data_IF_792960693136
#
_entry.id   IF_792960693136
#
_cell.length_a   1.000
_cell.length_b   1.000
_cell.length_c   1.000
_cell.angle_alpha   90.00
_cell.angle_beta   90.00
_cell.angle_gamma   90.00
#
_symmetry.space_group_name_H-M   'P 1'
#
loop_
_entity.id
_entity.type
_entity.pdbx_description
1 polymer ?
#
# COMPACT_ATOMS: atom_id res chain seq x y z
N UNK A 1 -20.73 -14.36 1.66
CA UNK A 1 -19.89 -14.04 2.78
C UNK A 1 -18.69 -13.40 2.28
N UNK A 2 -18.42 -13.42 0.90
CA UNK A 2 -17.42 -12.58 0.70
C UNK A 2 -16.99 -11.00 1.12
N UNK A 3 -18.32 -10.33 0.40
CA UNK A 3 -18.52 -8.81 1.00
C UNK A 3 -17.82 -8.55 2.04
N UNK A 4 -18.32 -9.64 3.26
CA UNK A 4 -18.27 -8.70 4.29
C UNK A 4 -17.29 -9.60 4.88
N UNK A 5 -16.43 -10.07 4.38
CA UNK A 5 -14.84 -10.62 4.63
C UNK A 5 -13.98 -9.49 4.29
N UNK A 6 -14.08 -8.84 3.27
CA UNK A 6 -13.46 -7.76 2.24
C UNK A 6 -13.54 -6.82 3.75
N UNK A 7 -15.09 -6.29 3.69
CA UNK A 7 -15.31 -5.22 4.30
C UNK A 7 -14.67 -5.27 6.09
N UNK A 8 -14.58 -6.48 6.67
CA UNK A 8 -14.19 -6.59 8.02
C UNK A 8 -12.38 -6.80 7.98
N UNK A 9 -11.18 -7.05 6.64
CA UNK A 9 -10.11 -6.79 6.10
C UNK A 9 -9.98 -5.27 5.97
N UNK A 10 -10.73 -4.60 5.38
CA UNK A 10 -10.72 -3.59 5.40
C UNK A 10 -10.71 -2.57 6.62
N UNK A 11 -11.78 -2.84 7.32
CA UNK A 11 -11.56 -2.61 8.85
C UNK A 11 -10.05 -2.65 9.81
N UNK A 12 -9.79 -4.39 9.34
CA UNK A 12 -8.45 -4.52 10.16
C UNK A 12 -7.34 -3.86 9.49
N UNK A 13 -7.00 -3.82 8.38
CA UNK A 13 -6.13 -2.90 7.33
C UNK A 13 -6.33 -1.80 7.72
N UNK A 14 -7.47 -0.70 8.20
CA UNK A 14 -6.95 0.69 8.55
C UNK A 14 -6.50 0.46 10.25
N UNK A 15 -6.85 -0.41 11.19
CA UNK A 15 -6.20 -0.03 12.27
C UNK A 15 -5.23 -0.55 12.44
N UNK A 16 -4.93 -1.65 11.65
CA UNK A 16 -3.28 -1.97 11.83
C UNK A 16 -2.32 -1.14 11.26
N UNK A 17 -2.32 0.19 9.71
CA UNK A 17 -1.95 1.29 9.77
C UNK A 17 -2.16 2.06 10.58
N UNK A 18 -3.23 2.49 11.51
CA UNK A 18 -3.10 3.19 12.62
C UNK A 18 -2.14 3.08 13.70
N UNK A 19 -2.28 1.62 13.90
CA UNK A 19 -1.29 1.25 15.14
C UNK A 19 0.06 0.89 14.39
N UNK A 20 0.69 1.26 13.10
CA UNK A 20 1.53 0.77 12.44
C UNK A 20 2.63 2.89 12.78
N UNK A 21 1.22 3.17 12.01
CA UNK A 21 1.59 4.57 11.87
C UNK A 21 2.07 5.57 13.15
N UNK A 22 1.61 5.25 14.13
CA UNK A 22 1.58 5.67 15.77
C UNK A 22 3.28 4.68 16.09
N UNK A 23 3.39 3.84 15.94
CA UNK A 23 4.80 3.10 16.35
C UNK A 23 5.83 3.94 15.98
N UNK A 24 5.99 3.89 14.09
CA UNK A 24 6.62 4.44 13.54
C UNK A 24 6.79 5.63 14.16
N UNK A 25 6.42 6.78 14.29
CA UNK A 25 6.04 7.73 14.86
C UNK A 25 6.53 7.74 16.36
N UNK A 26 6.25 6.83 16.83
CA UNK A 26 7.10 7.14 18.55
C UNK A 26 8.56 6.23 18.51
N UNK A 27 8.76 5.24 17.65
CA UNK A 27 10.34 4.82 17.91
C UNK A 27 11.42 5.75 16.81
N UNK A 28 11.02 6.79 16.29
CA UNK A 28 11.62 7.78 16.26
C UNK A 28 11.19 9.30 16.27
N UNK A 29 11.61 9.93 17.48
CA UNK A 29 11.37 11.38 17.51
C UNK A 29 11.84 12.34 16.51
N UNK A 30 10.66 12.97 15.94
CA UNK A 30 11.15 14.01 14.93
C UNK A 30 10.45 13.15 13.62
N UNK A 31 10.33 12.23 13.33
CA UNK A 31 10.01 11.29 11.84
C UNK A 31 9.17 11.91 10.88
N UNK A 32 9.26 12.74 9.98
CA UNK A 32 7.93 13.59 8.80
C UNK A 32 6.89 12.70 9.16
N UNK A 33 5.54 12.90 8.89
CA UNK A 33 4.91 12.23 8.39
C UNK A 33 4.25 11.57 7.10
N UNK A 34 4.89 11.85 6.34
CA UNK A 34 5.06 11.12 4.89
C UNK A 34 5.95 10.24 4.89
N UNK A 35 6.96 10.15 5.81
CA UNK A 35 8.39 8.78 5.87
C UNK A 35 7.23 7.72 6.57
N UNK A 36 6.29 8.13 7.85
CA UNK A 36 5.64 6.80 8.00
C UNK A 36 4.72 6.08 6.80
N UNK A 37 4.15 7.26 6.34
CA UNK A 37 3.26 6.40 5.37
C UNK A 37 3.60 6.19 3.87
N UNK A 38 4.93 6.29 4.06
CA UNK A 38 5.65 5.73 2.66
C UNK A 38 6.41 4.28 2.90
N UNK A 39 6.69 4.13 4.59
CA UNK A 39 6.58 2.73 4.68
C UNK A 39 5.52 1.55 4.81
N UNK A 40 4.54 2.77 5.47
CA UNK A 40 3.30 1.63 5.76
C UNK A 40 2.79 1.27 3.41
N UNK A 41 2.67 2.46 2.59
CA UNK A 41 2.24 2.14 1.53
C UNK A 41 3.10 1.04 0.79
N UNK A 42 4.66 1.05 0.74
CA UNK A 42 5.63 0.50 0.11
C UNK A 42 5.77 -1.08 0.73
N UNK A 43 5.16 -1.26 2.18
CA UNK A 43 4.93 -2.75 2.88
C UNK A 43 3.56 -3.02 1.98
N UNK A 44 2.88 -2.15 2.08
CA UNK A 44 1.55 -3.09 1.39
C UNK A 44 1.41 -2.82 -0.10
N UNK A 45 1.98 -2.16 -0.77
CA UNK A 45 2.13 -2.21 -1.92
C UNK A 45 3.71 -3.72 -2.28
N UNK A 46 4.75 -4.15 -1.45
CA UNK A 46 5.04 -5.59 -1.66
C UNK A 46 3.60 -6.74 -1.31
N UNK A 47 2.93 -6.33 -0.20
CA UNK A 47 1.85 -7.75 -0.27
C UNK A 47 0.85 -7.61 -1.86
N UNK A 48 0.17 -6.22 -1.92
CA UNK A 48 -0.30 -6.51 -3.45
C UNK A 48 0.00 -6.77 -4.35
N UNK A 49 1.71 -6.97 -4.80
CA UNK A 49 2.27 -7.70 -6.08
C UNK A 49 2.54 -8.77 -5.90
N UNK A 50 2.93 -8.83 -4.28
CA UNK A 50 3.30 -10.69 -4.26
C UNK A 50 1.51 -11.49 -4.53
N UNK A 51 0.11 -10.77 -3.90
CA UNK A 51 -0.69 -11.28 -3.89
C UNK A 51 -1.79 -11.70 -6.06
N UNK A 52 -0.96 -9.96 -6.50
CA UNK A 52 -0.88 -10.37 -7.91
C UNK A 52 -0.70 -11.28 -8.73
N UNK A 53 0.99 -11.65 -8.46
CA UNK A 53 1.59 -12.52 -8.74
C UNK A 53 1.13 -14.03 -8.46
N UNK A 54 0.58 -14.07 -7.09
CA UNK A 54 0.20 -15.34 -6.98
C UNK A 54 -0.81 -15.63 -7.82
N UNK A 55 -2.07 -14.53 -7.75
CA UNK A 55 -3.29 -14.65 -8.54
C UNK A 55 -2.90 -14.96 -10.31
N UNK A 56 -2.12 -14.39 -11.06
CA UNK A 56 -1.73 -14.39 -12.12
C UNK A 56 -1.30 -15.72 -12.04
N UNK A 57 -0.43 -16.76 -11.75
CA UNK A 57 -0.06 -17.93 -11.45
C UNK A 57 -0.90 -19.32 -11.62
N UNK A 58 -2.44 -18.47 -10.54
CA UNK A 58 -3.21 -19.51 -10.43
C UNK A 58 -4.35 -19.61 -11.38
N UNK A 59 -4.80 -18.49 -11.59
CA UNK A 59 -5.71 -18.15 -12.06
C UNK A 59 -5.35 -17.70 -14.04
N UNK A 60 -4.38 -17.38 -13.88
CA UNK A 60 -4.40 -16.73 -15.79
C UNK A 60 -4.32 -15.24 -15.86
N UNK A 61 -5.47 -15.06 -14.71
CA UNK A 61 -5.92 -13.36 -15.18
C UNK A 61 -4.92 -12.49 -14.88
N UNK A 62 -4.74 -11.78 -16.27
CA UNK A 62 -4.12 -9.90 -16.12
C UNK A 62 -5.23 -9.50 -16.27
N UNK A 63 -5.11 -8.47 -15.53
CA UNK A 63 -5.86 -6.62 -16.22
C UNK A 63 -5.66 -6.61 -17.47
N UNK A 64 -4.84 -7.68 -18.66
CA UNK A 64 -4.35 -6.91 -19.72
C UNK A 64 -5.03 -8.25 -20.84
N UNK A 65 -5.61 -9.01 -19.95
CA UNK A 65 -6.11 -10.45 -20.78
C UNK A 65 -7.45 -9.60 -21.50
N UNK A 66 -7.37 -9.12 -22.15
CA UNK A 66 -8.44 -8.66 -23.52
C UNK A 66 -8.82 -9.60 -24.26
N UNK A 67 -8.08 -10.60 -24.10
CA UNK A 67 -7.71 -11.79 -25.32
C UNK A 67 -7.43 -12.76 -24.31
N UNK A 68 -8.32 -14.39 -24.57
CA UNK A 68 -8.49 -15.21 -24.11
C UNK A 68 -7.13 -15.79 -24.17
N UNK A 69 -6.27 -15.59 -24.19
CA UNK A 69 -5.30 -16.68 -24.52
C UNK A 69 -4.62 -16.78 -22.98
N UNK A 70 -5.14 -18.02 -22.62
CA UNK A 70 -4.47 -18.55 -21.20
C UNK A 70 -3.40 -18.69 -21.33
N UNK A 71 -2.37 -17.57 -20.72
CA UNK A 71 -0.68 -18.06 -20.57
C UNK A 71 -0.48 -19.69 -20.28
N UNK A 72 0.10 -20.35 -21.08
CA UNK A 72 1.29 -21.53 -20.90
C UNK A 72 1.17 -21.46 -19.37
N UNK A 73 1.30 -22.70 -18.83
CA UNK A 73 1.93 -22.56 -17.39
C UNK A 73 1.08 -21.95 -16.17
N UNK A 74 0.06 -22.07 -16.70
CA UNK A 74 -1.50 -21.56 -15.61
C UNK A 74 -1.57 -23.03 -14.97
N UNK A 75 -1.48 -22.63 -13.39
CA UNK A 75 -1.98 -24.19 -12.85
C UNK A 75 -3.73 -24.22 -12.10
N UNK A 76 -4.10 -24.96 -13.51
CA UNK A 76 -6.02 -24.64 -12.77
C UNK A 76 -6.50 -25.35 -11.85
N UNK A 77 -5.93 -24.66 -10.63
CA UNK A 77 -6.06 -25.24 -9.33
C UNK A 77 -6.80 -24.24 -8.78
N UNK A 78 -7.93 -24.29 -9.09
CA UNK A 78 -9.15 -23.74 -8.43
C UNK A 78 -9.36 -23.78 -6.93
N UNK A 79 -8.70 -24.62 -5.92
CA UNK A 79 -8.66 -24.48 -5.05
C UNK A 79 -7.80 -24.27 -3.99
N UNK A 80 -6.58 -24.03 -4.19
CA UNK A 80 -5.39 -23.26 -3.32
C UNK A 80 -5.68 -21.76 -3.36
N UNK A 81 -6.47 -20.90 -3.68
CA UNK A 81 -6.47 -19.14 -3.30
C UNK A 81 -8.14 -19.73 -3.35
N UNK A 82 -8.91 -20.03 -2.41
CA UNK A 82 -10.41 -19.32 -2.90
C UNK A 82 -10.43 -18.06 -3.04
N UNK A 83 -11.74 -18.13 -4.26
CA UNK A 83 -12.28 -16.63 -4.47
C UNK A 83 -12.15 -15.58 -3.87
N UNK A 84 -12.64 -16.01 -2.46
CA UNK A 84 -12.53 -14.71 -1.42
C UNK A 84 -11.38 -13.97 -0.54
N UNK A 85 -10.52 -15.21 -0.83
CA UNK A 85 -9.11 -14.66 -0.08
C UNK A 85 -8.28 -13.79 -0.86
N UNK A 86 -8.09 -13.61 -2.22
CA UNK A 86 -7.32 -12.41 -2.89
C UNK A 86 -8.26 -11.29 -2.94
N UNK A 87 -9.63 -10.97 -3.07
CA UNK A 87 -10.18 -10.17 -2.84
C UNK A 87 -10.11 -9.60 -1.58
N UNK A 88 -10.13 -10.44 -0.50
CA UNK A 88 -10.22 -10.16 1.18
C UNK A 88 -9.07 -9.45 1.51
N UNK A 89 -8.08 -10.25 0.89
CA UNK A 89 -6.45 -9.41 1.44
C UNK A 89 -5.99 -8.81 0.54
N UNK A 90 -6.08 -8.30 -0.57
CA UNK A 90 -6.45 -7.33 -1.60
C UNK A 90 -6.94 -6.03 -1.52
N UNK A 91 -7.79 -6.13 -1.74
CA UNK A 91 -9.02 -5.07 -1.75
C UNK A 91 -9.41 -5.08 -0.43
N UNK A 92 -9.42 -5.90 0.40
CA UNK A 92 -10.13 -5.49 2.07
C UNK A 92 -8.65 -5.00 2.32
N UNK A 93 -7.65 -6.18 3.18
CA UNK A 93 -6.70 -5.43 3.73
C UNK A 93 -5.89 -4.56 3.34
N UNK A 94 -4.91 -5.07 2.06
CA UNK A 94 -4.19 -4.04 1.57
C UNK A 94 -5.01 -2.70 1.36
N UNK A 95 -5.98 -2.59 0.99
CA UNK A 95 -6.65 -1.44 1.02
C UNK A 95 -7.11 -0.75 2.04
N UNK A 96 -7.44 -1.11 2.97
CA UNK A 96 -7.49 -0.38 4.17
C UNK A 96 -6.23 -0.42 5.01
N UNK A 97 -5.11 -0.73 4.66
CA UNK A 97 -3.52 -0.71 5.31
C UNK A 97 -2.75 0.62 4.56
N UNK A 98 -3.03 0.33 3.13
CA UNK A 98 -2.47 1.54 2.18
C UNK A 98 -3.30 2.79 2.58
N UNK A 99 -2.81 4.33 2.49
CA UNK A 99 -3.47 5.47 1.57
C UNK A 99 -2.44 6.68 1.12
N UNK A 100 -3.87 6.91 0.51
CA UNK A 100 -2.92 7.90 -0.75
C UNK A 100 -3.90 9.61 0.14
N UNK A 101 -5.01 9.40 0.32
CA UNK A 101 -5.65 10.27 0.80
C UNK A 101 -5.11 11.07 2.36
N UNK A 102 -4.55 10.26 3.11
CA UNK A 102 -3.51 10.53 3.65
C UNK A 102 -2.29 10.98 3.72
N UNK A 103 -1.75 10.79 2.84
CA UNK A 103 -0.26 10.87 2.07
C UNK A 103 -0.46 12.89 1.41
N UNK A 104 -1.78 12.61 0.45
CA UNK A 104 -2.15 14.01 -0.32
C UNK A 104 -2.20 15.14 0.96
N UNK A 105 -2.75 15.10 1.94
CA UNK A 105 -3.16 16.14 3.16
C UNK A 105 -1.49 16.19 3.78
N UNK A 106 -0.60 15.41 4.01
CA UNK A 106 0.48 15.41 4.36
C UNK A 106 1.29 15.85 3.57
N UNK A 107 1.37 16.26 2.56
CA UNK A 107 1.89 16.36 1.09
C UNK A 107 1.85 17.89 0.97
N UNK A 108 0.53 18.38 1.36
CA UNK A 108 0.04 19.76 1.14
C UNK A 108 1.49 20.59 2.20
N UNK A 109 1.44 22.20 2.01
CA UNK A 109 2.03 23.10 2.69
C UNK A 109 1.40 23.39 4.05
N UNK A 110 1.76 23.65 5.08
CA UNK A 110 1.38 23.89 6.36
C UNK A 110 0.15 24.76 6.68
N UNK A 111 0.12 25.76 6.04
CA UNK A 111 -0.89 26.96 5.09
C UNK A 111 -2.43 25.92 5.26
N UNK A 112 -2.15 24.85 4.66
CA UNK A 112 -3.33 24.27 3.83
C UNK A 112 -3.57 23.18 4.84
N UNK A 113 -3.09 22.73 5.30
CA UNK A 113 -3.03 21.79 6.59
C UNK A 113 -4.39 21.94 7.58
N UNK A 114 -5.23 21.55 7.98
CA UNK A 114 -6.15 21.82 8.58
C UNK A 114 -5.94 21.51 9.76
N UNK A 115 -5.38 23.05 11.27
CA UNK A 115 -5.40 23.04 12.52
C UNK A 115 -5.97 22.49 13.59
N UNK A 116 -6.40 20.70 13.46
CA UNK A 116 -6.90 20.33 14.20
C UNK A 116 -5.98 19.01 14.89
N UNK A 117 -5.03 19.72 15.68
CA UNK A 117 -4.02 18.69 16.50
C UNK A 117 -3.20 19.27 17.17
N UNK A 118 -2.51 18.94 18.35
CA UNK A 118 -2.01 19.88 19.54
C UNK A 118 -0.57 20.06 18.90
N UNK A 119 -0.41 21.90 18.82
CA UNK A 119 1.24 21.90 18.50
C UNK A 119 2.01 20.90 19.07
N UNK A 120 2.43 19.98 18.48
CA UNK A 120 3.70 19.58 18.32
C UNK A 120 4.67 20.25 17.98
N UNK A 121 5.60 21.34 18.39
CA UNK A 121 6.38 22.24 17.66
C UNK A 121 7.55 21.39 17.55
N UNK A 122 8.00 21.16 16.08
CA UNK A 122 8.82 20.07 16.07
C UNK A 122 9.76 21.51 15.47
N UNK A 123 10.89 21.60 16.31
CA UNK A 123 11.75 22.62 16.51
C UNK A 123 11.93 23.35 15.14
N UNK A 124 12.31 24.55 15.02
CA UNK A 124 12.12 25.34 14.19
C UNK A 124 13.48 25.44 13.46
N UNK A 125 13.21 24.24 12.39
CA UNK A 125 14.69 24.60 11.27
C UNK A 125 14.05 25.82 10.54
N UNK A 126 14.44 26.91 10.35
CA UNK A 126 14.72 28.32 9.77
C UNK A 126 14.71 28.13 8.45
N UNK A 127 14.61 27.31 7.56
CA UNK A 127 14.44 26.82 6.36
C UNK A 127 13.08 26.90 5.92
N UNK A 128 12.38 28.05 5.47
CA UNK A 128 11.49 27.99 4.97
C UNK A 128 11.14 26.47 4.10
N UNK A 129 10.68 25.23 4.40
CA UNK A 129 10.43 24.33 3.49
C UNK A 129 10.28 24.58 2.07
N UNK A 130 10.72 24.15 1.12
CA UNK A 130 10.06 24.55 -0.12
C UNK A 130 8.68 23.93 -0.69
N UNK A 131 7.69 25.20 -0.99
CA UNK A 131 5.90 24.45 -1.40
C UNK A 131 6.13 22.95 -2.07
N UNK A 132 7.21 22.43 -2.58
CA UNK A 132 7.92 21.01 -3.21
C UNK A 132 8.09 20.20 -2.41
N UNK A 133 8.39 20.19 -1.48
CA UNK A 133 9.16 19.39 -0.42
C UNK A 133 8.32 18.00 -0.24
N UNK A 134 7.41 18.35 -0.28
CA UNK A 134 5.48 17.63 0.25
C UNK A 134 5.46 16.75 -0.37
N UNK A 135 5.07 17.46 -2.24
CA UNK A 135 4.68 17.34 -3.37
C UNK A 135 6.06 15.93 -3.83
N UNK A 136 7.56 16.31 -3.93
CA UNK A 136 8.62 15.77 -4.35
C UNK A 136 8.54 14.18 -3.13
N UNK A 137 8.39 14.15 -1.81
CA UNK A 137 7.87 12.94 -0.83
C UNK A 137 6.95 12.07 -1.86
N UNK A 138 5.79 12.90 -2.00
CA UNK A 138 4.76 12.13 -2.24
C UNK A 138 5.13 11.10 -3.65
N UNK A 139 5.97 11.81 -5.03
CA UNK A 139 6.12 11.43 -5.65
C UNK A 139 7.13 10.49 -5.44
N UNK A 140 8.15 10.46 -4.60
CA UNK A 140 9.58 9.62 -4.25
C UNK A 140 8.27 8.17 -3.55
N UNK A 141 7.35 8.53 -2.61
CA UNK A 141 6.41 7.35 -2.13
C UNK A 141 5.79 6.63 -3.06
N UNK A 142 5.07 7.33 -4.02
CA UNK A 142 4.51 6.63 -5.50
C UNK A 142 5.50 5.87 -6.18
N UNK A 143 6.21 6.17 -6.49
CA UNK A 143 7.76 5.61 -7.07
C UNK A 143 8.12 4.54 -6.47
N UNK A 144 8.46 4.41 -4.76
CA UNK A 144 8.73 3.93 -4.34
C UNK A 144 7.39 2.34 -4.13
N UNK A 145 6.04 2.72 -4.10
CA UNK A 145 5.06 1.63 -4.16
C UNK A 145 5.20 1.17 -5.48
N UNK A 146 5.15 1.64 -6.52
CA UNK A 146 5.05 0.71 -7.69
C UNK A 146 6.59 -0.08 -8.23
N UNK A 147 7.83 0.19 -7.53
CA UNK A 147 8.91 -0.77 -7.94
C UNK A 147 8.40 -1.60 -6.43
N UNK A 148 7.91 -1.63 -5.27
CA UNK A 148 7.49 -2.31 -4.54
C UNK A 148 6.61 -3.63 -5.24
N UNK A 149 5.41 -2.84 -5.60
CA UNK A 149 4.45 -3.63 -6.56
C UNK A 149 5.02 -4.49 -7.46
N UNK A 150 6.21 -3.69 -7.73
CA UNK A 150 6.75 -5.20 -9.38
C UNK A 150 7.44 -6.20 -8.36
N UNK A 151 8.50 -5.70 -7.14
CA UNK A 151 9.61 -6.80 -6.78
C UNK A 151 8.33 -7.88 -6.02
N UNK A 152 7.71 -7.28 -5.50
CA UNK A 152 6.44 -8.14 -4.78
C UNK A 152 6.12 -9.40 -5.62
N UNK A 153 5.37 -8.97 -7.02
CA UNK A 153 5.34 -9.13 -8.50
C UNK A 153 6.19 -10.60 -8.91
N UNK A 154 7.43 -10.23 -9.04
CA UNK A 154 8.94 -10.48 -9.75
C UNK A 154 8.80 -11.96 -8.55
N UNK A 155 8.91 -11.12 -7.09
CA UNK A 155 9.09 -12.58 -6.01
C UNK A 155 8.09 -13.85 -6.27
N UNK A 156 6.35 -13.22 -6.55
CA UNK A 156 5.93 -14.05 -6.40
C UNK A 156 5.96 -15.34 -7.54
N UNK A 157 6.45 -14.57 -8.60
CA UNK A 157 6.99 -15.56 -9.71
C UNK A 157 7.93 -16.60 -9.79
N UNK A 158 9.07 -15.81 -8.64
CA UNK A 158 10.09 -16.91 -8.90
C UNK A 158 10.00 -17.93 -7.54
N UNK A 159 9.05 -17.70 -7.01
CA UNK A 159 8.95 -18.43 -5.95
C UNK A 159 7.51 -19.64 -6.49
N UNK A 160 6.77 -19.57 -6.92
CA UNK A 160 5.37 -20.11 -7.19
C UNK A 160 5.13 -20.57 -8.44
N UNK A 161 5.89 -19.93 -9.36
CA UNK A 161 5.95 -20.46 -11.20
C UNK A 161 6.19 -21.73 -11.13
N UNK A 162 5.66 -22.78 -11.86
CA UNK A 162 6.63 -24.23 -12.35
C UNK A 162 7.78 -24.02 -12.66
#
# INVERSE_FOLDING_TARGET
>A
MEIIAVMLAGGAGAIARFGLDRRLKSARIGMPALTSLTVINVIGSIVLGLLLGIAYIYSGATPLSSHGEAIAGTRANTGFLSAWMIPMLGIGFCGGFTTFSTAIVEALPPRLRSHDGPATEHGASTKNPSPWAGFGQLLVMTAGCVVAALLGYVVALLLFAP
#
